data_IF_048847848296
#
_entry.id   IF_048847848296
#
_cell.length_a   1.000
_cell.length_b   1.000
_cell.length_c   1.000
_cell.angle_alpha   90.00
_cell.angle_beta   90.00
_cell.angle_gamma   90.00
#
_symmetry.space_group_name_H-M   'P 1'
#
loop_
_entity.id
_entity.type
_entity.pdbx_description
1 polymer ?
#
# COMPACT_ATOMS: atom_id res chain seq x y z
N UNK A 1 -25.13 -11.69 -4.50
CA UNK A 1 -24.87 -10.86 -3.88
C UNK A 1 -24.85 -11.79 -2.60
N UNK A 2 -24.09 -11.95 -1.69
CA UNK A 2 -24.39 -12.79 -0.92
C UNK A 2 -23.57 -11.56 0.83
N UNK A 3 -24.39 -12.11 2.17
CA UNK A 3 -23.52 -11.09 3.15
C UNK A 3 -23.10 -12.37 4.11
N UNK A 4 -21.47 -12.08 4.41
CA UNK A 4 -20.99 -12.68 5.20
C UNK A 4 -20.37 -12.18 6.39
N UNK A 5 -20.63 -13.09 7.73
CA UNK A 5 -20.51 -12.67 8.69
C UNK A 5 -18.84 -12.51 9.31
N UNK A 6 -17.85 -11.73 9.37
CA UNK A 6 -16.25 -11.61 9.54
C UNK A 6 -16.84 -11.40 11.29
N UNK A 7 -16.37 -11.83 12.42
CA UNK A 7 -16.89 -11.83 13.49
C UNK A 7 -18.00 -11.53 13.82
N UNK A 8 -18.28 -10.30 14.54
CA UNK A 8 -19.12 -9.33 14.88
C UNK A 8 -20.00 -8.53 13.38
N UNK A 9 -18.68 -7.80 12.22
CA UNK A 9 -19.21 -6.65 11.00
C UNK A 9 -19.92 -8.03 9.88
N UNK A 10 -21.02 -7.61 9.67
CA UNK A 10 -21.93 -7.99 8.30
C UNK A 10 -20.52 -7.31 7.16
N UNK A 11 -20.29 -8.10 5.77
CA UNK A 11 -19.92 -8.13 4.68
C UNK A 11 -20.63 -8.56 3.84
N UNK A 12 -21.09 -7.61 3.11
CA UNK A 12 -21.49 -7.56 1.43
C UNK A 12 -20.64 -8.03 0.48
N UNK A 13 -20.68 -9.43 -0.08
CA UNK A 13 -19.87 -9.80 -0.94
C UNK A 13 -21.14 -9.60 -2.59
N UNK A 14 -20.49 -8.75 -3.23
CA UNK A 14 -20.89 -8.41 -4.75
C UNK A 14 -20.18 -9.44 -6.03
N UNK A 15 -20.58 -10.34 -6.37
CA UNK A 15 -20.12 -11.45 -7.22
C UNK A 15 -20.42 -10.93 -8.95
N UNK A 16 -21.64 -10.01 -9.06
CA UNK A 16 -22.25 -9.95 -10.17
C UNK A 16 -21.55 -8.28 -10.65
N UNK A 17 -20.77 -8.46 -12.21
CA UNK A 17 -20.59 -7.04 -12.29
C UNK A 17 -21.61 -6.36 -12.76
N UNK A 18 -22.78 -6.87 -13.00
CA UNK A 18 -23.55 -5.67 -13.48
C UNK A 18 -24.11 -4.87 -12.39
N UNK A 19 -24.50 -5.03 -11.06
CA UNK A 19 -23.89 -4.88 -9.78
C UNK A 19 -23.21 -3.95 -9.12
N UNK A 20 -22.10 -4.78 -9.32
CA UNK A 20 -20.78 -3.76 -9.06
C UNK A 20 -20.62 -3.01 -10.06
N UNK A 21 -20.95 -2.27 -11.11
CA UNK A 21 -21.10 -1.33 -12.03
C UNK A 21 -21.89 -0.37 -11.13
N UNK A 22 -22.98 -0.90 -11.48
CA UNK A 22 -24.31 -0.19 -10.67
C UNK A 22 -23.97 0.54 -9.41
N UNK A 23 -23.33 -0.22 -8.49
CA UNK A 23 -22.99 -0.15 -6.92
C UNK A 23 -21.78 1.02 -6.91
N UNK A 24 -20.94 1.08 -8.25
CA UNK A 24 -19.64 1.70 -8.27
C UNK A 24 -19.63 2.95 -8.87
N UNK A 25 -20.67 3.17 -9.62
CA UNK A 25 -20.81 4.33 -10.78
C UNK A 25 -22.77 5.15 -10.43
N UNK A 26 -23.61 4.83 -9.54
CA UNK A 26 -23.90 5.38 -8.89
C UNK A 26 -23.56 6.54 -7.68
N UNK A 27 -24.46 7.66 -8.14
CA UNK A 27 -24.02 8.84 -8.09
C UNK A 27 -24.36 8.68 -6.57
N UNK A 28 -24.79 8.01 -5.91
CA UNK A 28 -25.16 7.74 -4.27
C UNK A 28 -23.59 7.33 -3.88
N UNK A 29 -23.35 8.41 -2.50
CA UNK A 29 -22.10 8.04 -1.73
C UNK A 29 -22.20 7.03 -0.98
N UNK A 30 -23.33 6.62 -0.32
CA UNK A 30 -23.76 5.72 0.05
C UNK A 30 -22.44 4.29 0.16
N UNK A 31 -21.57 3.79 -1.11
CA UNK A 31 -20.54 2.92 -0.93
C UNK A 31 -19.31 3.44 -0.98
N UNK A 32 -19.27 4.80 -0.88
CA UNK A 32 -18.20 5.75 -0.33
C UNK A 32 -17.37 5.66 0.43
N UNK A 33 -18.02 5.90 1.92
CA UNK A 33 -17.21 5.42 2.92
C UNK A 33 -16.34 4.19 3.36
N UNK A 34 -14.90 4.39 4.24
CA UNK A 34 -14.24 3.33 4.72
C UNK A 34 -14.13 2.97 5.82
N UNK A 35 -14.07 1.71 6.40
CA UNK A 35 -14.22 1.28 7.29
C UNK A 35 -13.01 1.40 8.15
N UNK A 36 -12.96 2.02 9.12
CA UNK A 36 -12.34 2.55 10.52
C UNK A 36 -12.01 1.54 11.32
N UNK A 37 -10.77 1.26 10.90
CA UNK A 37 -10.19 -0.12 11.47
C UNK A 37 -8.38 0.77 12.04
N UNK A 38 -8.56 -0.01 13.76
CA UNK A 38 -7.12 -0.19 14.34
C UNK A 38 -6.04 0.10 13.02
N UNK A 39 -6.26 -0.96 12.00
CA UNK A 39 -4.82 -1.57 11.21
C UNK A 39 -5.10 -0.15 10.67
N UNK A 40 -6.46 0.86 10.05
CA UNK A 40 -6.14 2.09 8.49
C UNK A 40 -5.38 3.35 9.96
N UNK A 41 -5.47 3.08 10.64
CA UNK A 41 -5.07 3.90 12.20
C UNK A 41 -3.53 3.59 12.36
N UNK A 42 -2.95 2.55 12.34
CA UNK A 42 -2.05 2.00 12.45
C UNK A 42 -1.00 2.30 11.41
N UNK A 43 -1.64 2.74 9.92
CA UNK A 43 -0.65 3.34 8.35
C UNK A 43 -0.45 4.63 8.55
N UNK A 44 0.29 4.76 8.12
CA UNK A 44 1.19 6.01 7.78
C UNK A 44 -0.08 7.16 7.24
N UNK A 45 -0.07 8.20 8.36
CA UNK A 45 -1.15 9.24 8.00
C UNK A 45 -2.63 8.96 8.96
N UNK A 46 -2.55 7.97 9.77
CA UNK A 46 -3.58 7.51 10.83
C UNK A 46 -5.64 8.34 10.39
N UNK A 47 -5.70 7.71 9.01
CA UNK A 47 -6.75 8.79 8.55
C UNK A 47 -7.38 9.88 8.19
N UNK A 48 -5.08 10.38 7.40
CA UNK A 48 -5.43 11.39 6.85
C UNK A 48 -4.66 11.14 5.27
N UNK A 49 -4.71 9.79 5.15
CA UNK A 49 -4.46 9.40 3.86
C UNK A 49 -5.70 9.46 2.82
N UNK A 50 -5.75 9.65 1.31
CA UNK A 50 -6.46 9.02 0.79
C UNK A 50 -7.10 7.70 0.46
N UNK A 51 -6.83 6.63 1.11
CA UNK A 51 -7.16 5.06 1.19
C UNK A 51 -7.73 5.13 2.15
N UNK A 52 -7.64 6.12 3.61
CA UNK A 52 -8.17 5.77 4.69
C UNK A 52 -9.25 7.15 5.03
N UNK A 53 -8.92 8.05 4.45
CA UNK A 53 -10.16 9.72 4.65
C UNK A 53 -11.34 9.19 4.55
N UNK A 54 -12.50 9.24 5.26
CA UNK A 54 -13.83 8.97 4.70
C UNK A 54 -14.28 10.27 3.49
N UNK A 55 -15.38 9.71 2.92
CA UNK A 55 -15.93 10.16 1.55
C UNK A 55 -16.10 11.68 2.67
N UNK A 56 -16.12 12.94 1.97
CA UNK A 56 -16.06 14.27 2.16
C UNK A 56 -15.13 15.52 1.49
N UNK A 57 -15.41 16.57 1.91
CA UNK A 57 -14.35 17.23 0.92
C UNK A 57 -13.03 17.36 1.02
N UNK A 58 -12.87 16.94 2.40
CA UNK A 58 -11.46 16.67 2.95
C UNK A 58 -10.69 15.69 1.63
N UNK A 59 -11.37 14.72 1.34
CA UNK A 59 -11.20 13.51 0.66
C UNK A 59 -11.42 13.68 -0.83
N UNK A 60 -12.56 14.65 -1.11
CA UNK A 60 -12.41 15.61 -2.53
C UNK A 60 -11.18 15.75 -3.10
N UNK A 61 -10.53 16.83 -2.14
CA UNK A 61 -9.68 17.71 -2.44
C UNK A 61 -8.53 16.86 -2.22
N UNK A 62 -7.71 16.30 -1.37
CA UNK A 62 -6.92 15.29 -1.17
C UNK A 62 -6.72 14.15 -2.78
N UNK A 63 -7.87 13.68 -3.40
CA UNK A 63 -8.58 13.00 -4.60
C UNK A 63 -7.96 13.90 -5.69
N UNK A 64 -8.27 15.03 -5.79
CA UNK A 64 -7.88 15.97 -6.69
C UNK A 64 -6.48 16.46 -6.89
N UNK A 65 -5.93 16.53 -5.72
CA UNK A 65 -4.77 17.08 -5.85
C UNK A 65 -3.71 15.87 -6.12
N UNK A 66 -3.81 15.30 -5.69
CA UNK A 66 -2.97 14.26 -5.75
C UNK A 66 -2.97 13.36 -7.40
N UNK A 67 -4.20 12.82 -7.77
CA UNK A 67 -4.73 12.67 -8.95
C UNK A 67 -3.73 13.40 -10.03
N UNK A 68 -4.27 14.82 -9.86
CA UNK A 68 -3.70 15.45 -10.87
C UNK A 68 -2.07 15.56 -11.07
N UNK A 69 -1.48 15.34 -9.51
CA UNK A 69 0.05 15.56 -9.64
C UNK A 69 0.56 14.37 -10.22
N UNK A 70 -0.08 12.74 -9.68
CA UNK A 70 0.03 11.77 -10.34
C UNK A 70 -0.18 11.63 -11.89
N UNK A 71 -0.96 12.05 -12.46
CA UNK A 71 -1.88 12.52 -13.90
C UNK A 71 -0.04 12.91 -14.78
N UNK A 72 0.53 14.50 -13.73
CA UNK A 72 1.47 15.05 -14.79
C UNK A 72 2.49 14.13 -14.50
N UNK A 73 3.19 13.42 -13.57
CA UNK A 73 4.04 12.14 -13.50
C UNK A 73 4.35 11.53 -14.57
N UNK A 74 3.06 10.93 -14.34
CA UNK A 74 2.73 9.56 -15.39
C UNK A 74 2.95 9.96 -16.84
N UNK A 75 2.84 11.09 -17.16
CA UNK A 75 3.11 11.55 -18.83
C UNK A 75 4.28 12.55 -19.07
N UNK A 76 5.42 12.57 -17.82
CA UNK A 76 6.48 13.12 -17.75
C UNK A 76 7.46 12.65 -18.45
N UNK A 77 8.43 13.10 -19.44
CA UNK A 77 9.38 12.56 -20.20
C UNK A 77 10.61 12.31 -18.76
N UNK A 78 10.91 12.88 -17.96
CA UNK A 78 11.16 12.31 -17.27
C UNK A 78 11.19 11.34 -16.39
N UNK A 79 10.00 10.55 -16.31
CA UNK A 79 9.62 9.76 -16.00
C UNK A 79 10.26 8.19 -16.91
N UNK A 80 10.44 8.56 -17.91
CA UNK A 80 10.33 7.46 -18.91
C UNK A 80 11.71 7.19 -18.92
N UNK A 81 12.41 8.37 -18.76
CA UNK A 81 14.22 8.18 -18.61
C UNK A 81 14.62 7.26 -17.33
N UNK A 82 13.79 8.16 -15.86
CA UNK A 82 14.11 6.87 -15.18
C UNK A 82 13.79 5.93 -14.89
N UNK A 83 12.58 5.45 -15.54
CA UNK A 83 12.46 3.67 -16.13
C UNK A 83 13.31 3.43 -16.46
N UNK A 84 13.87 3.59 -17.91
CA UNK A 84 14.71 3.16 -18.82
C UNK A 84 16.20 3.15 -18.37
N UNK A 85 16.84 4.07 -17.05
CA UNK A 85 17.47 4.21 -16.21
C UNK A 85 18.10 3.28 -15.13
N UNK A 86 16.71 2.99 -14.69
CA UNK A 86 16.34 1.92 -13.27
C UNK A 86 16.58 0.01 -13.94
N UNK A 87 15.78 0.14 -14.97
CA UNK A 87 15.70 -1.02 -15.37
C UNK A 87 16.94 -1.42 -16.28
N UNK A 88 17.83 -0.43 -16.80
CA UNK A 88 19.09 -0.94 -17.29
C UNK A 88 20.30 -1.22 -16.13
N UNK A 89 20.05 0.11 -15.36
CA UNK A 89 21.23 -0.69 -14.09
C UNK A 89 20.29 -1.87 -13.20
N UNK A 90 19.54 -2.33 -13.23
CA UNK A 90 18.99 -3.90 -12.59
C UNK A 90 19.26 -5.02 -13.51
N UNK A 91 18.97 -4.90 -14.96
CA UNK A 91 19.34 -5.84 -15.79
C UNK A 91 20.97 -5.90 -15.80
N UNK A 92 21.31 -5.03 -15.62
CA UNK A 92 23.31 -4.65 -15.16
C UNK A 92 23.97 -5.58 -13.86
N UNK A 93 22.86 -5.12 -13.14
CA UNK A 93 23.21 -5.92 -11.93
C UNK A 93 23.09 -6.98 -11.80
N UNK A 94 21.95 -8.12 -12.68
CA UNK A 94 21.42 -8.97 -12.01
C UNK A 94 22.26 -10.14 -13.12
N UNK A 95 23.31 -9.57 -14.12
CA UNK A 95 24.46 -10.38 -15.30
C UNK A 95 25.46 -10.20 -14.80
N UNK A 96 25.91 -9.43 -13.84
CA UNK A 96 27.00 -9.02 -12.79
C UNK A 96 26.85 -10.24 -11.70
N UNK A 97 25.94 -10.22 -10.95
CA UNK A 97 25.78 -11.10 -9.60
C UNK A 97 25.34 -12.58 -10.28
N UNK A 98 24.46 -12.70 -11.40
CA UNK A 98 24.18 -14.43 -11.40
C UNK A 98 24.99 -14.86 -12.80
N UNK A 99 25.68 -16.13 -12.64
CA UNK A 99 26.27 -16.65 -13.83
C UNK A 99 25.72 -16.53 -15.33
N UNK A 100 25.77 -16.54 -16.20
CA UNK A 100 24.84 -16.86 -17.60
C UNK A 100 24.47 -18.29 -17.24
N UNK A 101 22.86 -18.58 -17.97
CA UNK A 101 22.58 -19.40 -18.07
C UNK A 101 22.38 -20.15 -16.42
N UNK A 102 22.67 -19.66 -15.03
CA UNK A 102 22.16 -19.96 -13.87
C UNK A 102 20.65 -19.72 -13.86
N UNK A 103 19.54 -20.49 -13.05
CA UNK A 103 18.42 -19.89 -12.37
C UNK A 103 18.89 -18.94 -11.73
N UNK A 104 18.19 -18.06 -11.11
CA UNK A 104 17.79 -16.65 -10.30
C UNK A 104 16.44 -16.34 -10.22
N UNK A 105 16.02 -15.86 -8.61
CA UNK A 105 15.11 -15.49 -8.68
C UNK A 105 15.08 -13.67 -8.76
N UNK A 106 14.28 -12.87 -9.72
CA UNK A 106 14.22 -11.59 -10.34
C UNK A 106 13.53 -10.76 -9.29
N UNK A 107 12.45 -11.54 -8.25
CA UNK A 107 11.74 -10.73 -7.58
C UNK A 107 11.89 -9.24 -7.02
N UNK A 108 13.34 -9.69 -6.12
CA UNK A 108 14.02 -8.42 -5.29
C UNK A 108 14.38 -7.56 -6.11
N UNK A 109 14.75 -7.91 -7.33
CA UNK A 109 15.53 -6.52 -8.36
C UNK A 109 14.23 -5.95 -8.77
N UNK A 110 13.04 -6.50 -9.31
CA UNK A 110 11.74 -5.78 -9.90
C UNK A 110 11.22 -4.76 -8.35
N UNK A 111 11.12 -5.80 -7.49
CA UNK A 111 10.54 -4.81 -6.21
C UNK A 111 11.68 -3.40 -5.84
N UNK A 112 12.54 -3.69 -5.83
CA UNK A 112 13.63 -2.52 -6.25
C UNK A 112 13.74 -1.47 -6.83
N UNK A 113 13.60 -2.09 -7.84
CA UNK A 113 13.36 -1.11 -9.40
C UNK A 113 12.30 -0.13 -9.53
N UNK A 114 11.10 -1.18 -8.96
CA UNK A 114 9.60 -0.05 -8.52
C UNK A 114 9.70 0.87 -7.53
N UNK A 115 10.03 0.55 -6.47
CA UNK A 115 10.44 1.42 -5.06
C UNK A 115 11.34 2.42 -5.45
N UNK A 116 12.75 1.96 -6.11
CA UNK A 116 13.81 3.03 -6.34
C UNK A 116 12.90 3.95 -7.48
N UNK A 117 11.93 3.85 -8.69
CA UNK A 117 11.41 5.01 -9.26
C UNK A 117 10.40 5.65 -8.86
N UNK A 118 9.63 4.78 -7.60
CA UNK A 118 8.55 5.59 -7.30
C UNK A 118 9.30 6.56 -6.00
N UNK A 119 9.93 6.13 -5.25
CA UNK A 119 11.33 6.62 -4.53
C UNK A 119 11.37 7.95 -5.03
N UNK A 120 12.08 8.11 -5.93
CA UNK A 120 12.66 9.32 -7.22
C UNK A 120 11.86 10.05 -7.70
N UNK A 121 10.54 9.20 -7.64
CA UNK A 121 9.45 10.31 -8.13
C UNK A 121 8.45 11.00 -7.16
N UNK A 122 8.41 10.16 -5.89
CA UNK A 122 8.17 11.11 -4.96
C UNK A 122 8.90 12.24 -4.22
N UNK A 123 10.01 12.04 -3.80
CA UNK A 123 11.66 12.67 -3.19
C UNK A 123 12.28 13.42 -4.05
N UNK A 124 12.34 13.06 -5.48
CA UNK A 124 12.79 14.20 -6.68
C UNK A 124 14.35 14.00 -6.41
N UNK A 125 14.83 12.81 -5.77
CA UNK A 125 16.22 12.26 -5.36
C UNK A 125 16.10 10.89 -6.27
N UNK A 126 17.53 10.45 -6.70
CA UNK A 126 17.68 9.72 -7.34
C UNK A 126 18.38 8.67 -6.67
N UNK A 127 17.43 7.22 -6.40
CA UNK A 127 17.85 6.13 -5.80
C UNK A 127 18.97 5.15 -6.62
N UNK A 128 19.85 4.32 -5.53
CA UNK A 128 20.30 3.19 -6.47
C UNK A 128 20.12 2.03 -6.14
N UNK A 129 20.10 1.05 -6.19
CA UNK A 129 19.26 -0.34 -5.91
C UNK A 129 19.88 -0.99 -4.83
N UNK A 130 20.78 -0.26 -4.21
CA UNK A 130 21.79 -0.85 -2.89
C UNK A 130 21.43 -0.09 -1.79
N UNK A 131 20.68 1.16 -2.00
CA UNK A 131 20.49 2.10 -1.32
C UNK A 131 20.24 1.88 -0.24
N UNK A 132 20.41 2.12 1.19
CA UNK A 132 20.06 1.78 2.52
C UNK A 132 18.69 2.34 2.71
N UNK A 133 18.38 3.71 2.13
CA UNK A 133 17.26 4.37 2.15
C UNK A 133 15.96 3.38 1.39
N UNK A 134 16.39 2.85 0.35
CA UNK A 134 15.62 2.30 -0.40
C UNK A 134 15.33 0.81 0.08
N UNK A 135 16.18 0.14 1.01
CA UNK A 135 15.98 -1.16 1.45
C UNK A 135 14.98 -0.89 2.66
N UNK A 136 15.35 0.36 3.44
CA UNK A 136 14.48 0.43 4.56
C UNK A 136 12.88 0.60 4.13
N UNK A 137 12.90 1.08 3.15
CA UNK A 137 11.24 1.56 2.95
C UNK A 137 10.45 0.25 2.27
N UNK A 138 11.72 -0.73 1.64
CA UNK A 138 11.20 -2.15 1.14
C UNK A 138 10.83 -2.92 2.69
N UNK A 139 11.51 -2.68 3.49
CA UNK A 139 11.49 -3.62 4.75
C UNK A 139 10.38 -2.76 5.24
N UNK A 140 10.02 -1.57 5.62
CA UNK A 140 8.92 -1.36 6.04
C UNK A 140 7.90 -1.21 5.40
N UNK A 141 7.73 -1.08 4.18
CA UNK A 141 6.37 -1.92 3.14
C UNK A 141 6.05 -3.58 3.57
N UNK A 142 7.12 -4.64 3.72
CA UNK A 142 6.72 -5.78 4.05
C UNK A 142 6.47 -5.98 5.80
N UNK A 143 7.29 -5.31 6.36
CA UNK A 143 6.40 -5.06 7.83
C UNK A 143 5.40 -4.72 8.04
N UNK A 144 4.83 -3.89 7.13
CA UNK A 144 2.79 -3.58 7.32
C UNK A 144 2.65 -4.64 6.41
N UNK A 145 2.61 -4.99 5.32
CA UNK A 145 2.02 -5.97 4.43
C UNK A 145 1.64 -7.48 5.64
N UNK A 146 2.80 -7.56 6.22
CA UNK A 146 3.19 -9.32 6.90
C UNK A 146 2.27 -8.94 8.13
N UNK A 147 1.70 -7.63 8.96
CA UNK A 147 1.16 -7.49 9.77
C UNK A 147 -0.51 -7.28 9.28
N UNK A 148 -0.86 -6.29 8.27
CA UNK A 148 -2.34 -6.22 8.32
C UNK A 148 -3.36 -7.39 8.31
N UNK A 149 -2.84 -8.18 7.78
CA UNK A 149 -3.98 -9.64 8.44
C UNK A 149 -4.31 -9.78 8.97
N UNK A 150 -2.98 -9.56 10.37
CA UNK A 150 -3.67 -10.12 12.25
C UNK A 150 -4.44 -9.19 12.88
N UNK A 151 -4.07 -7.71 12.26
CA UNK A 151 -4.49 -6.13 12.97
C UNK A 151 -6.09 -6.02 12.29
N UNK A 152 -6.44 -6.57 10.61
CA UNK A 152 -7.65 -6.82 10.57
C UNK A 152 -8.40 -8.10 10.83
N UNK A 153 -8.48 -8.83 11.51
CA UNK A 153 -8.84 -10.12 12.54
C UNK A 153 -9.35 -9.48 13.43
N UNK A 154 -8.44 -8.66 14.38
CA UNK A 154 -8.73 -8.13 15.96
C UNK A 154 -9.41 -7.32 15.86
N UNK A 155 -9.43 -6.43 14.69
CA UNK A 155 -10.62 -5.08 14.28
C UNK A 155 -12.23 -5.71 14.47
N UNK A 156 -12.21 -6.72 13.79
CA UNK A 156 -13.21 -7.67 13.52
C UNK A 156 -13.54 -8.59 14.60
N UNK A 157 -12.99 -8.81 15.72
CA UNK A 157 -13.05 -9.87 16.84
C UNK A 157 -12.52 -9.16 17.93
N UNK A 158 -12.90 -8.04 18.21
CA UNK A 158 -12.33 -7.24 19.42
C UNK A 158 -11.92 -8.85 20.68
N UNK A 159 -12.48 -9.85 21.29
CA UNK A 159 -12.50 -10.57 21.82
C UNK A 159 -10.95 -10.56 21.82
N UNK A 160 -10.38 -10.98 20.44
CA UNK A 160 -9.13 -11.40 20.33
C UNK A 160 -7.98 -10.54 21.73
N UNK A 161 -8.45 -8.84 21.75
CA UNK A 161 -7.76 -8.12 22.38
C UNK A 161 -7.05 -8.77 24.11
N UNK A 162 -8.72 -9.25 24.32
CA UNK A 162 -8.48 -9.92 26.03
C UNK A 162 -7.37 -10.94 25.67
N UNK A 163 -6.64 -11.83 24.82
CA UNK A 163 -5.75 -12.61 24.56
C UNK A 163 -4.35 -11.84 24.97
N UNK A 164 -3.61 -12.15 25.53
CA UNK A 164 -2.15 -11.48 26.04
C UNK A 164 -1.43 -11.82 24.59
N UNK A 165 -1.35 -12.96 23.75
CA UNK A 165 -0.44 -12.63 22.27
C UNK A 165 -1.03 -11.39 21.58
N UNK A 166 -2.71 -11.25 20.92
CA UNK A 166 -2.94 -10.19 20.22
C UNK A 166 -2.97 -8.97 20.72
N UNK A 167 -3.28 -9.03 22.47
CA UNK A 167 -3.31 -7.59 22.54
C UNK A 167 -1.47 -6.67 22.21
N UNK A 168 -0.84 -7.62 22.91
CA UNK A 168 0.60 -7.19 22.50
C UNK A 168 1.17 -7.15 21.51
N UNK A 169 0.36 -7.61 20.82
CA UNK A 169 0.86 -7.23 19.31
C UNK A 169 0.33 -6.68 18.19
N UNK A 170 -0.70 -6.22 18.34
CA UNK A 170 -1.58 -4.31 18.53
C UNK A 170 -0.71 -3.87 18.95
N UNK A 171 -0.58 -3.45 19.99
CA UNK A 171 0.59 -2.72 20.68
C UNK A 171 1.83 -2.72 19.96
N UNK A 172 2.51 -3.48 19.96
CA UNK A 172 3.90 -3.27 19.34
C UNK A 172 4.09 -2.68 17.94
N UNK A 173 2.98 -2.89 17.26
CA UNK A 173 2.34 -2.79 15.50
C UNK A 173 1.86 -0.90 15.51
N UNK A 174 1.40 -0.72 16.72
CA UNK A 174 1.14 0.70 16.86
C UNK A 174 2.51 1.69 17.64
N UNK A 175 3.23 0.80 18.59
CA UNK A 175 4.23 1.66 18.68
C UNK A 175 5.42 1.70 17.61
N UNK A 176 5.94 1.24 16.72
CA UNK A 176 6.50 0.84 15.40
C UNK A 176 5.91 1.42 14.07
N UNK A 177 4.76 1.94 14.31
CA UNK A 177 3.71 3.12 13.64
C UNK A 177 4.26 4.24 13.87
N UNK A 178 3.86 4.47 14.98
CA UNK A 178 4.38 6.11 15.87
C UNK A 178 5.91 5.98 15.14
N UNK A 179 6.76 5.42 15.53
CA UNK A 179 8.35 5.60 14.93
C UNK A 179 8.59 5.77 14.15
N UNK A 180 7.59 5.40 12.69
CA UNK A 180 8.06 5.61 11.43
C UNK A 180 7.12 6.74 10.93
N UNK A 181 6.61 7.10 11.55
CA UNK A 181 5.43 8.96 11.06
C UNK A 181 5.84 9.80 11.97
#
# INVERSE_FOLDING_TARGET
MLTIWMGWTPMVYISDYNLLKTAFTAKDNALMGRVRSGFALAQIGAHKDILQTDYGSVWASLRRVSHSAVRKVAVSEKLHQLVADVVDSSAHTMKKTHPLGAPFDPKCYLCHSVMAILASTAFGKRYQLDDKELAFYGESLEFMQSRTSLLAAIDRIPLLRLIPKYGNYERKVFETARDVT
#
